data_IF_020465311591
#
_entry.id   IF_020465311591
#
_cell.length_a   1.000
_cell.length_b   1.000
_cell.length_c   1.000
_cell.angle_alpha   90.00
_cell.angle_beta   90.00
_cell.angle_gamma   90.00
#
_symmetry.space_group_name_H-M   'P 1'
#
loop_
_entity.id
_entity.type
_entity.pdbx_description
1 polymer ?
#
# COMPACT_ATOMS: atom_id res chain seq x y z
N UNK A 1 6.02 9.82 2.40
CA UNK A 1 5.81 9.29 0.60
C UNK A 1 5.30 10.68 0.01
N UNK A 2 4.54 10.90 -0.10
CA UNK A 2 4.04 12.08 -0.72
C UNK A 2 5.22 13.46 -0.83
N UNK A 3 5.96 13.62 -0.12
CA UNK A 3 6.21 14.95 -0.02
C UNK A 3 7.98 14.62 0.16
N UNK A 4 8.41 13.29 -0.34
CA UNK A 4 9.59 13.44 -0.42
C UNK A 4 10.13 13.81 -1.55
N UNK A 5 10.78 15.10 -1.36
CA UNK A 5 11.39 15.80 -2.69
C UNK A 5 13.05 16.04 -2.35
N UNK A 6 13.47 14.82 -2.74
CA UNK A 6 15.03 15.01 -2.73
C UNK A 6 15.93 15.04 -4.24
N UNK A 7 16.53 16.17 -4.60
CA UNK A 7 17.73 16.19 -5.95
C UNK A 7 19.20 15.31 -5.29
N UNK A 8 19.26 14.45 -6.04
CA UNK A 8 20.08 13.43 -5.95
C UNK A 8 21.60 13.99 -7.06
N UNK A 9 22.51 14.34 -6.96
CA UNK A 9 23.26 14.37 -8.17
C UNK A 9 23.95 13.32 -8.36
N UNK A 10 24.15 12.76 -9.48
CA UNK A 10 24.69 11.65 -10.06
C UNK A 10 25.52 11.88 -11.18
N UNK A 11 26.77 11.55 -10.76
CA UNK A 11 28.41 12.00 -11.07
C UNK A 11 28.58 13.11 -11.40
N UNK A 12 28.27 14.35 -10.70
CA UNK A 12 29.12 15.72 -10.97
C UNK A 12 28.20 16.49 -11.98
N UNK A 13 27.59 16.43 -12.70
CA UNK A 13 26.93 16.63 -13.66
C UNK A 13 25.67 16.33 -14.01
N UNK A 14 25.15 15.30 -13.51
CA UNK A 14 23.12 15.47 -13.63
C UNK A 14 22.78 15.49 -12.15
N UNK A 15 21.49 16.32 -12.71
CA UNK A 15 20.95 16.45 -11.18
C UNK A 15 19.30 15.70 -12.10
N UNK A 16 19.49 14.83 -10.73
CA UNK A 16 18.13 13.99 -11.02
C UNK A 16 17.28 13.87 -9.55
N UNK A 17 16.18 14.66 -10.16
CA UNK A 17 15.18 14.80 -9.34
C UNK A 17 14.51 13.54 -9.52
N UNK A 18 14.45 12.43 -8.47
CA UNK A 18 14.03 11.23 -7.82
C UNK A 18 12.92 11.66 -7.66
N UNK A 19 11.10 12.10 -8.22
CA UNK A 19 10.48 12.25 -7.39
C UNK A 19 9.16 11.05 -7.01
N UNK A 20 8.51 10.64 -6.12
CA UNK A 20 7.84 9.49 -6.10
C UNK A 20 6.93 9.71 -7.43
N UNK A 21 6.55 10.69 -7.94
CA UNK A 21 5.87 11.05 -9.00
C UNK A 21 6.71 9.82 -10.62
N UNK A 22 7.77 9.36 -10.46
CA UNK A 22 8.26 8.95 -11.71
C UNK A 22 8.20 7.26 -11.43
N UNK A 23 8.22 7.28 -10.12
CA UNK A 23 7.91 5.49 -10.29
C UNK A 23 6.40 5.03 -10.26
N UNK A 24 5.61 4.43 -11.56
CA UNK A 24 4.61 4.12 -11.41
C UNK A 24 4.17 2.99 -10.18
N UNK A 25 4.66 2.25 -9.38
CA UNK A 25 4.81 1.17 -8.44
C UNK A 25 4.49 2.23 -7.07
N UNK A 26 4.70 3.24 -6.85
CA UNK A 26 5.13 4.04 -5.80
C UNK A 26 3.68 4.77 -5.97
N UNK A 27 3.09 5.46 -6.99
CA UNK A 27 2.21 6.14 -7.24
C UNK A 27 0.88 5.09 -7.25
N UNK A 28 0.89 3.65 -7.30
CA UNK A 28 -0.04 3.08 -7.62
C UNK A 28 -0.04 2.77 -5.98
N UNK A 29 0.54 2.38 -5.07
CA UNK A 29 0.42 2.29 -3.52
C UNK A 29 0.10 3.52 -2.82
N UNK A 30 0.51 4.62 -3.54
CA UNK A 30 -0.39 6.08 -2.58
C UNK A 30 -1.84 6.21 -3.05
N UNK A 31 -2.28 5.43 -4.14
CA UNK A 31 -3.70 5.88 -5.00
C UNK A 31 -4.51 4.70 -3.96
N UNK A 32 -4.16 3.73 -4.35
CA UNK A 32 -4.63 2.26 -3.50
C UNK A 32 -4.64 2.59 -1.78
N UNK A 33 -3.90 3.31 -1.33
CA UNK A 33 -4.72 3.46 0.22
C UNK A 33 -5.14 4.87 0.43
N UNK A 34 -5.17 5.73 -0.40
CA UNK A 34 -6.21 6.79 -0.64
C UNK A 34 -7.70 6.08 -0.80
N UNK A 35 -7.84 5.59 -1.95
CA UNK A 35 -8.93 4.95 -2.11
C UNK A 35 -9.87 4.01 -1.06
N UNK A 36 -8.72 3.28 -0.71
CA UNK A 36 -9.23 2.56 1.13
C UNK A 36 -9.77 3.43 2.30
N UNK A 37 -8.68 4.36 2.26
CA UNK A 37 -9.02 5.57 3.20
C UNK A 37 -10.36 5.91 2.86
N UNK A 38 -10.95 6.82 1.83
CA UNK A 38 -12.18 7.18 1.59
C UNK A 38 -13.14 5.91 1.34
N UNK A 39 -12.98 4.84 1.41
CA UNK A 39 -13.93 3.98 1.12
C UNK A 39 -14.33 3.85 2.99
N UNK A 40 -13.66 3.44 3.58
CA UNK A 40 -13.18 3.18 4.78
C UNK A 40 -13.94 4.41 5.70
N UNK A 41 -13.92 5.30 5.36
CA UNK A 41 -14.48 6.60 5.88
C UNK A 41 -15.82 6.77 5.05
N UNK A 42 -16.25 6.43 3.95
CA UNK A 42 -17.61 6.08 3.67
C UNK A 42 -18.76 4.91 4.09
N UNK A 43 -17.52 4.05 4.82
CA UNK A 43 -18.10 2.99 5.80
C UNK A 43 -18.68 2.87 7.13
N UNK A 44 -18.11 4.08 7.58
CA UNK A 44 -18.37 4.76 8.90
C UNK A 44 -20.03 5.45 9.18
N UNK A 45 -19.91 5.84 8.28
CA UNK A 45 -21.56 6.44 8.14
C UNK A 45 -22.49 5.30 7.51
N UNK A 46 -22.77 3.89 7.38
CA UNK A 46 -23.47 3.29 6.78
C UNK A 46 -24.10 2.64 8.05
N UNK A 47 -25.80 2.54 8.10
CA UNK A 47 -26.38 2.39 9.22
C UNK A 47 -26.15 0.86 9.97
N UNK A 48 -25.99 0.08 10.96
CA UNK A 48 -25.82 -0.82 11.32
C UNK A 48 -27.25 -2.21 10.63
N UNK A 49 -28.70 -1.79 10.53
CA UNK A 49 -29.02 -2.56 10.10
C UNK A 49 -29.80 -2.78 8.44
N UNK A 50 -28.48 -2.24 7.54
CA UNK A 50 -28.86 -2.66 5.98
C UNK A 50 -28.01 -3.81 5.85
N UNK A 51 -28.69 -4.36 4.89
CA UNK A 51 -28.63 -5.41 3.86
C UNK A 51 -27.26 -5.21 3.17
N UNK A 52 -27.10 -3.88 3.05
CA UNK A 52 -25.14 -3.33 2.53
C UNK A 52 -24.13 -4.33 3.01
N UNK A 53 -24.55 -4.66 4.33
CA UNK A 53 -23.56 -4.76 4.98
C UNK A 53 -22.97 -6.58 4.14
N UNK A 54 -23.08 -7.04 3.67
CA UNK A 54 -22.56 -8.26 2.60
C UNK A 54 -21.90 -7.59 1.19
N UNK A 55 -22.36 -6.46 0.90
CA UNK A 55 -21.62 -5.90 0.02
C UNK A 55 -20.59 -5.10 0.54
N UNK A 56 -20.29 -4.31 1.10
CA UNK A 56 -19.20 -4.05 1.84
C UNK A 56 -18.31 -4.90 2.36
N UNK A 57 -18.55 -6.16 3.00
CA UNK A 57 -17.87 -7.30 3.10
C UNK A 57 -17.18 -7.57 1.50
N UNK A 58 -17.98 -8.18 0.62
CA UNK A 58 -16.98 -8.38 -0.75
C UNK A 58 -16.36 -7.01 -1.47
N UNK A 59 -16.54 -5.83 -0.81
CA UNK A 59 -15.76 -4.77 -1.07
C UNK A 59 -14.22 -4.63 -0.31
N UNK A 60 -14.57 -5.03 0.99
CA UNK A 60 -13.69 -4.85 1.93
C UNK A 60 -12.33 -5.94 1.39
N UNK A 61 -13.10 -7.35 1.00
CA UNK A 61 -11.82 -7.97 0.20
C UNK A 61 -11.40 -7.45 -1.32
N UNK A 62 -11.68 -7.01 -1.75
CA UNK A 62 -11.30 -6.62 -3.49
C UNK A 62 -10.45 -4.76 -2.60
N UNK A 63 -10.13 -4.29 -2.36
CA UNK A 63 -9.67 -3.35 -0.89
C UNK A 63 -8.45 -4.15 -0.70
N UNK A 64 -8.74 -4.96 -0.15
CA UNK A 64 -7.65 -6.02 0.78
C UNK A 64 -6.67 -6.61 -0.51
N UNK A 65 -7.20 -7.35 -1.35
CA UNK A 65 -6.40 -7.72 -2.50
C UNK A 65 -5.63 -6.50 -3.52
N UNK A 66 -6.36 -5.14 -3.97
CA UNK A 66 -5.75 -4.11 -4.18
C UNK A 66 -4.29 -3.33 -3.65
N UNK A 67 -4.67 -3.46 -1.81
CA UNK A 67 -3.30 -3.42 -1.28
C UNK A 67 -2.20 -4.25 -1.18
N UNK A 68 -2.62 -5.38 -1.10
CA UNK A 68 -1.66 -6.70 -1.55
C UNK A 68 -0.79 -6.02 -2.82
N UNK A 69 -1.80 -5.93 -3.79
CA UNK A 69 -0.87 -5.78 -5.55
C UNK A 69 0.06 -4.41 -5.12
N UNK A 70 -0.49 -3.34 -4.84
CA UNK A 70 0.32 -2.35 -4.44
C UNK A 70 1.54 -1.86 -3.59
N UNK A 71 1.26 -2.79 -2.47
CA UNK A 71 2.76 -3.36 -1.66
C UNK A 71 3.42 -3.34 -2.35
N UNK A 72 3.26 -5.08 -3.18
CA UNK A 72 4.33 -5.39 -3.37
C UNK A 72 4.94 -5.38 -4.91
N UNK A 73 4.12 -4.63 -5.96
CA UNK A 73 4.55 -3.75 -6.68
C UNK A 73 5.79 -2.62 -6.17
N UNK A 74 5.47 -1.85 -5.15
CA UNK A 74 6.31 -0.97 -4.30
C UNK A 74 7.32 -1.41 -3.76
N UNK A 75 7.15 -2.39 -3.55
CA UNK A 75 8.72 -3.59 -2.42
C UNK A 75 9.44 -4.11 -3.45
N UNK A 76 9.02 -4.48 -4.51
CA UNK A 76 9.83 -4.83 -5.80
C UNK A 76 10.86 -3.55 -6.51
N UNK A 77 9.82 -2.31 -6.43
CA UNK A 77 11.00 -1.35 -7.08
C UNK A 77 11.87 -0.83 -6.01
N UNK A 78 11.38 -1.01 -4.89
CA UNK A 78 12.10 -0.53 -3.43
C UNK A 78 13.34 -1.42 -3.08
N UNK A 79 13.46 -2.68 -3.16
CA UNK A 79 14.07 -3.32 -3.65
C UNK A 79 15.39 -3.27 -4.63
N UNK A 80 15.00 -2.99 -5.78
CA UNK A 80 15.74 -2.65 -6.82
C UNK A 80 16.38 -1.16 -6.76
N UNK A 81 15.71 -0.47 -6.65
CA UNK A 81 16.95 1.12 -5.98
C UNK A 81 17.45 0.85 -4.47
N UNK A 82 17.38 -0.29 -3.69
CA UNK A 82 18.14 -0.47 -2.28
C UNK A 82 19.21 -1.02 -3.15
N UNK A 83 19.26 -2.58 -3.92
CA UNK A 83 20.42 -3.13 -4.23
C UNK A 83 20.92 -3.30 -5.68
N UNK A 84 20.28 -2.57 -6.16
CA UNK A 84 20.26 -2.11 -7.66
C UNK A 84 20.01 -3.94 -8.24
N UNK A 85 20.23 -4.11 -10.11
CA UNK A 85 20.17 -5.22 -10.48
C UNK A 85 21.46 -4.55 -11.13
N UNK A 86 22.69 -5.58 -11.47
CA UNK A 86 23.75 -4.95 -12.54
C UNK A 86 23.96 -6.09 -13.90
N UNK A 87 22.71 -7.01 -13.57
CA UNK A 87 22.07 -8.04 -15.19
C UNK A 87 21.37 -6.90 -15.89
N UNK A 88 20.18 -5.97 -15.37
CA UNK A 88 19.47 -5.04 -16.03
C UNK A 88 19.95 -3.71 -16.08
N UNK A 89 21.00 -3.32 -15.69
CA UNK A 89 21.89 -1.97 -15.75
C UNK A 89 21.23 -1.06 -14.76
N UNK A 90 20.89 -1.78 -13.46
CA UNK A 90 19.87 -0.87 -12.49
C UNK A 90 20.85 -0.25 -11.18
N UNK A 91 21.35 0.67 -11.26
CA UNK A 91 22.29 0.93 -10.19
C UNK A 91 21.04 1.05 -9.07
N UNK A 92 22.60 1.00 -7.83
CA UNK A 92 21.66 1.23 -6.48
C UNK A 92 21.49 2.29 -6.33
N UNK A 93 20.79 3.47 -6.36
CA UNK A 93 20.04 4.77 -6.35
C UNK A 93 19.99 5.11 -4.92
N UNK A 94 19.63 4.34 -3.56
CA UNK A 94 19.60 4.54 -2.25
C UNK A 94 20.74 4.99 -1.98
N UNK A 95 22.04 4.44 -2.40
CA UNK A 95 23.63 5.36 -1.61
C UNK A 95 23.70 6.72 -2.22
N UNK A 96 22.97 7.06 -3.11
CA UNK A 96 22.98 8.97 -3.67
C UNK A 96 22.20 9.22 -2.80
N UNK A 97 20.96 8.93 -2.17
CA UNK A 97 19.27 9.43 -2.04
C UNK A 97 19.11 8.95 -0.72
N UNK A 98 19.84 9.13 0.61
CA UNK A 98 19.11 7.96 1.82
C UNK A 98 18.32 8.75 2.22
N UNK A 99 18.13 10.15 2.63
CA UNK A 99 17.35 10.16 2.78
C UNK A 99 15.53 9.95 2.40
N UNK A 100 15.29 10.58 1.17
CA UNK A 100 14.39 9.76 0.12
C UNK A 100 13.83 8.27 0.29
N UNK A 101 14.85 7.26 0.25
CA UNK A 101 14.80 5.67 0.33
C UNK A 101 14.67 5.17 2.07
N UNK A 102 15.21 6.10 3.12
CA UNK A 102 14.41 5.47 4.15
C UNK A 102 12.70 6.48 4.60
N UNK A 103 12.42 7.44 4.13
CA UNK A 103 11.10 8.05 4.38
C UNK A 103 10.32 7.11 3.01
N UNK A 104 10.83 7.09 2.06
CA UNK A 104 9.78 5.59 1.24
C UNK A 104 10.16 4.10 1.56
N UNK A 105 10.95 3.91 2.68
CA UNK A 105 11.19 2.68 3.53
C UNK A 105 10.01 2.58 4.56
N UNK A 106 10.09 3.83 5.32
CA UNK A 106 9.23 4.16 6.37
C UNK A 106 8.12 3.81 5.87
N UNK A 107 7.54 4.71 4.87
CA UNK A 107 5.85 4.65 4.06
C UNK A 107 5.35 3.61 3.61
N UNK A 108 6.49 1.90 3.09
CA UNK A 108 6.19 1.12 2.67
C UNK A 108 5.96 0.04 3.66
N UNK A 109 6.74 0.33 5.07
CA UNK A 109 6.51 -0.09 6.38
C UNK A 109 5.24 0.12 7.33
N UNK A 110 4.73 1.31 7.34
CA UNK A 110 3.29 1.65 7.73
C UNK A 110 2.33 0.97 6.82
N UNK A 111 2.58 1.23 5.73
CA UNK A 111 1.26 0.78 4.37
C UNK A 111 1.15 -1.12 5.05
N UNK A 112 2.16 -1.83 5.06
CA UNK A 112 2.39 -3.27 5.34
C UNK A 112 1.68 -3.28 6.90
N UNK A 113 1.79 -2.51 7.84
CA UNK A 113 1.01 -2.65 9.38
C UNK A 113 0.18 -2.22 9.25
N UNK A 114 -0.77 -1.55 8.55
CA UNK A 114 -1.80 -0.96 7.82
C UNK A 114 -2.58 -2.17 6.86
N UNK A 115 -1.83 -2.80 6.28
CA UNK A 115 -2.28 -4.02 5.21
C UNK A 115 -3.03 -4.91 6.07
N UNK A 116 -1.66 -5.39 7.38
CA UNK A 116 -2.26 -6.24 8.31
C UNK A 116 -3.75 -5.99 8.87
N UNK A 117 -3.16 -5.03 9.69
CA UNK A 117 -4.43 -4.09 10.64
C UNK A 117 -5.72 -4.57 9.69
N UNK A 118 -5.63 -4.20 8.43
CA UNK A 118 -7.06 -4.26 7.55
C UNK A 118 -7.21 -5.54 7.33
N UNK A 119 -6.41 -6.62 7.17
CA UNK A 119 -7.01 -7.88 6.71
C UNK A 119 -7.36 -8.39 8.39
N UNK A 120 -6.83 -8.16 9.25
CA UNK A 120 -7.80 -8.97 10.59
C UNK A 120 -9.01 -8.19 10.77
N UNK A 121 -9.03 -6.88 10.28
CA UNK A 121 -10.38 -6.58 10.42
C UNK A 121 -11.47 -7.03 9.67
N UNK A 122 -11.17 -7.94 8.52
CA UNK A 122 -11.72 -7.93 7.48
C UNK A 122 -12.40 -9.83 8.14
N UNK A 123 -10.93 -10.10 8.33
CA UNK A 123 -11.04 -12.11 9.27
C UNK A 123 -12.37 -11.43 9.79
N UNK A 124 -12.24 -10.50 11.11
CA UNK A 124 -12.85 -10.67 12.24
C UNK A 124 -14.41 -10.02 11.83
N UNK A 125 -14.98 -9.11 10.82
CA UNK A 125 -15.97 -9.35 10.39
C UNK A 125 -16.70 -9.99 9.73
N UNK A 126 -16.11 -11.16 8.92
CA UNK A 126 -16.24 -12.38 8.29
C UNK A 126 -16.65 -13.26 9.56
N UNK A 127 -15.82 -13.25 10.30
CA UNK A 127 -16.43 -14.14 11.29
C UNK A 127 -17.39 -14.17 11.92
N UNK A 128 -17.98 -12.73 12.84
CA UNK A 128 -18.74 -12.48 12.70
C UNK A 128 -19.76 -12.81 12.37
N UNK A 129 -20.25 -12.52 10.88
CA UNK A 129 -21.26 -12.67 10.17
C UNK A 129 -21.29 -13.82 9.86
N UNK A 130 -20.55 -14.90 10.06
CA UNK A 130 -20.33 -16.15 9.64
C UNK A 130 -20.66 -17.46 10.38
N UNK A 131 -20.10 -16.90 11.57
CA UNK A 131 -20.77 -18.02 13.07
C UNK A 131 -22.16 -18.25 13.19
N UNK A 132 -23.49 -17.19 12.66
CA UNK A 132 -24.21 -17.65 13.17
C UNK A 132 -25.13 -17.96 11.80
N UNK A 133 -24.68 -18.64 10.13
CA UNK A 133 -24.71 -19.11 9.94
C UNK A 133 -24.36 -20.79 9.88
N UNK A 134 -23.02 -21.19 10.58
CA UNK A 134 -22.82 -22.50 10.81
C UNK A 134 -22.85 -22.88 11.98
N UNK A 135 -23.65 -22.27 13.03
CA UNK A 135 -23.82 -22.04 14.62
C UNK A 135 -26.11 -22.51 13.84
N UNK A 136 -26.48 -22.09 12.87
CA UNK A 136 -27.93 -22.28 13.10
C UNK A 136 -28.33 -23.65 12.15
N UNK A 137 -26.67 -23.96 11.33
CA UNK A 137 -26.90 -25.55 10.71
C UNK A 137 -26.62 -26.40 11.27
N UNK A 138 -27.27 -27.07 12.51
CA UNK A 138 -27.60 -27.95 13.63
C UNK A 138 -28.72 -28.06 14.50
#
# INVERSE_FOLDING_TARGET
MASSHEKGSIFGAISYEAKYSDTPAFKYFVIANVVVTIYGFLVLFLPSESQLWRLVLVFDLVLTMLLVSSISAALAIAQVGKKGNSHAGWLPVCNQIPKYCSQTTAALVAGFVGLVVYFLLVCYSIHRDLDPFLVRKN
#
